data_IF_669341648158
#
_entry.id   IF_669341648158
#
_cell.length_a   1.000
_cell.length_b   1.000
_cell.length_c   1.000
_cell.angle_alpha   90.00
_cell.angle_beta   90.00
_cell.angle_gamma   90.00
#
_symmetry.space_group_name_H-M   'P 1'
#
loop_
_entity.id
_entity.type
_entity.pdbx_description
1 polymer ?
#
# COMPACT_ATOMS: atom_id res chain seq x y z
N UNK A 1 2.61 -5.18 9.47
CA UNK A 1 3.00 -3.70 8.91
C UNK A 1 1.72 -2.60 9.61
N UNK A 2 1.10 -2.96 10.05
CA UNK A 2 -0.38 -2.17 10.87
C UNK A 2 0.66 -1.31 11.71
N UNK A 3 0.78 -2.39 12.95
CA UNK A 3 1.82 -1.37 14.08
C UNK A 3 2.88 -0.76 14.07
N UNK A 4 3.67 -1.03 13.05
CA UNK A 4 4.90 -0.02 12.59
C UNK A 4 4.42 1.00 12.09
N UNK A 5 3.51 1.37 11.11
CA UNK A 5 3.19 1.97 10.22
C UNK A 5 2.09 3.00 11.10
N UNK A 6 1.43 2.64 12.58
CA UNK A 6 0.46 3.23 13.13
C UNK A 6 1.60 4.29 14.32
N UNK A 7 2.39 3.48 14.42
CA UNK A 7 3.36 4.55 15.56
C UNK A 7 4.43 5.15 14.52
N UNK A 8 4.65 5.60 13.03
CA UNK A 8 5.07 6.01 12.15
C UNK A 8 4.02 7.07 11.97
N UNK A 9 2.62 7.17 12.08
CA UNK A 9 1.62 8.10 12.15
C UNK A 9 1.68 8.79 12.95
N UNK A 10 1.65 8.41 14.17
CA UNK A 10 1.45 8.87 15.56
C UNK A 10 3.01 10.12 15.87
N UNK A 11 3.88 9.51 15.00
CA UNK A 11 5.33 10.65 15.55
C UNK A 11 5.01 11.83 15.32
N UNK A 12 5.38 12.61 15.95
CA UNK A 12 5.30 13.89 16.13
C UNK A 12 6.48 14.79 15.68
N UNK A 13 6.64 15.54 15.18
CA UNK A 13 7.44 16.29 14.10
C UNK A 13 8.38 17.16 15.51
N UNK A 14 10.07 16.91 15.14
CA UNK A 14 10.49 17.52 16.35
C UNK A 14 11.74 18.29 15.47
N UNK A 15 12.22 19.04 15.87
CA UNK A 15 12.95 19.51 15.99
C UNK A 15 15.05 18.85 15.52
N UNK A 16 14.44 17.65 15.77
CA UNK A 16 16.23 17.31 15.11
C UNK A 16 15.76 16.42 14.18
N UNK A 17 16.84 15.85 13.22
CA UNK A 17 16.48 15.04 11.87
C UNK A 17 16.07 13.80 12.32
N UNK A 18 15.40 13.88 11.48
CA UNK A 18 14.32 12.25 11.05
C UNK A 18 14.78 11.41 10.06
N UNK A 19 15.48 10.17 9.82
CA UNK A 19 16.14 9.92 9.08
C UNK A 19 14.78 8.74 8.44
N UNK A 20 14.84 8.87 7.22
CA UNK A 20 13.88 8.06 6.55
C UNK A 20 14.91 7.06 5.40
N UNK A 21 14.97 5.96 5.41
CA UNK A 21 15.64 5.18 4.14
C UNK A 21 15.15 3.98 3.71
N UNK A 22 15.11 4.25 2.38
CA UNK A 22 14.31 3.14 1.46
C UNK A 22 15.36 2.44 0.56
N UNK A 23 15.49 1.34 0.84
CA UNK A 23 16.34 -0.03 0.24
C UNK A 23 15.83 -0.89 -0.56
N UNK A 24 16.35 -0.83 -1.85
CA UNK A 24 16.04 -1.96 -2.85
C UNK A 24 17.20 -3.32 -2.17
N UNK A 25 16.49 -4.26 -1.61
CA UNK A 25 17.31 -5.53 -1.29
C UNK A 25 16.70 -6.74 -2.26
N UNK A 26 15.95 -6.71 -3.39
CA UNK A 26 15.66 -7.97 -3.76
C UNK A 26 17.52 -8.67 -4.62
N UNK A 27 17.73 -9.49 -4.67
CA UNK A 27 18.38 -10.54 -5.26
C UNK A 27 18.45 -10.36 -7.07
N UNK A 28 19.37 -9.98 -6.96
CA UNK A 28 19.18 -10.15 -8.87
C UNK A 28 19.12 -11.18 -9.30
N UNK A 29 18.96 -11.86 -11.03
CA UNK A 29 18.70 -13.02 -11.50
C UNK A 29 20.11 -13.80 -11.04
N UNK A 30 20.91 -13.84 -9.97
CA UNK A 30 21.85 -14.48 -9.92
C UNK A 30 21.68 -15.03 -8.39
N UNK A 31 21.02 -14.20 -8.08
CA UNK A 31 20.92 -14.51 -6.37
C UNK A 31 21.27 -13.97 -5.76
N UNK A 32 21.94 -12.50 -5.76
CA UNK A 32 22.75 -11.99 -5.31
C UNK A 32 22.21 -10.55 -4.83
N UNK A 33 21.82 -10.26 -3.70
CA UNK A 33 21.87 -8.85 -3.31
C UNK A 33 22.51 -7.53 -2.92
N UNK A 34 21.96 -6.79 -3.69
CA UNK A 34 22.29 -5.72 -4.34
C UNK A 34 23.39 -5.10 -2.76
N UNK A 35 24.48 -4.16 -2.69
CA UNK A 35 24.91 -3.30 -1.51
C UNK A 35 24.78 -2.18 -2.01
N UNK A 36 24.16 -2.18 -0.35
CA UNK A 36 23.44 -0.50 -0.24
C UNK A 36 24.62 -0.24 0.36
N UNK A 37 25.69 -0.23 0.68
CA UNK A 37 26.90 0.22 1.38
C UNK A 37 26.94 1.62 1.07
N UNK A 38 27.46 1.81 -0.63
CA UNK A 38 28.38 2.43 -1.31
C UNK A 38 27.28 3.71 -1.57
N UNK A 39 26.35 3.61 -1.69
CA UNK A 39 24.92 4.09 -2.28
C UNK A 39 24.62 4.86 -0.59
N UNK A 40 24.49 4.12 0.95
CA UNK A 40 24.32 4.64 1.97
C UNK A 40 25.63 5.78 2.54
N UNK A 41 26.65 5.56 1.87
CA UNK A 41 28.04 5.98 2.25
C UNK A 41 27.76 7.14 1.75
N UNK A 42 27.56 7.54 0.25
CA UNK A 42 27.52 8.85 -0.01
C UNK A 42 26.47 10.06 0.06
N UNK A 43 25.46 9.23 0.26
CA UNK A 43 24.09 9.90 0.47
C UNK A 43 24.16 10.68 2.45
N UNK A 44 24.32 9.84 3.14
CA UNK A 44 25.11 10.04 4.43
C UNK A 44 25.97 11.43 4.35
N UNK A 45 26.94 10.93 3.63
CA UNK A 45 28.21 12.07 3.56
C UNK A 45 27.84 13.52 3.01
N UNK A 46 26.51 13.52 2.46
CA UNK A 46 26.09 14.58 1.51
C UNK A 46 25.26 15.28 2.76
N UNK A 47 24.00 14.54 3.48
CA UNK A 47 23.15 14.91 4.11
C UNK A 47 24.24 15.67 5.55
N UNK A 48 24.97 14.86 5.76
CA UNK A 48 25.74 15.51 6.88
C UNK A 48 26.44 16.65 6.79
N UNK A 49 26.87 17.00 5.76
CA UNK A 49 27.67 18.95 5.56
C UNK A 49 26.10 19.56 5.91
N UNK A 50 24.57 19.64 6.20
CA UNK A 50 23.79 19.66 6.36
C UNK A 50 24.24 20.65 8.28
N UNK A 51 24.66 20.08 8.71
CA UNK A 51 24.51 20.27 10.13
C UNK A 51 25.63 20.56 10.60
N UNK A 52 25.87 21.94 11.36
CA UNK A 52 27.36 22.23 12.19
C UNK A 52 28.40 20.78 12.83
N UNK A 53 29.12 20.40 12.29
CA UNK A 53 30.11 19.73 13.65
C UNK A 53 29.44 20.24 15.15
N UNK A 54 29.39 19.27 15.78
CA UNK A 54 28.95 19.11 17.21
C UNK A 54 27.86 19.57 17.62
N UNK A 55 26.55 20.14 16.53
CA UNK A 55 25.47 20.59 16.83
C UNK A 55 24.81 19.38 16.99
N UNK A 56 23.40 19.99 17.91
CA UNK A 56 22.56 18.14 18.53
C UNK A 56 21.99 17.73 17.32
N UNK A 57 21.54 18.17 16.33
CA UNK A 57 21.12 17.19 14.78
C UNK A 57 22.10 17.07 14.80
N UNK A 58 23.48 17.10 14.26
CA UNK A 58 24.54 16.55 13.92
C UNK A 58 24.93 15.29 14.79
N UNK A 59 24.79 15.42 16.01
CA UNK A 59 24.72 14.29 16.75
C UNK A 59 23.91 13.40 17.25
N UNK A 60 22.79 13.60 17.27
CA UNK A 60 21.37 12.56 16.55
C UNK A 60 21.50 12.06 14.76
N UNK A 61 21.42 13.02 14.08
CA UNK A 61 22.09 12.13 12.54
C UNK A 61 23.27 11.15 12.64
N UNK A 62 24.37 11.70 13.19
CA UNK A 62 25.61 10.87 13.24
C UNK A 62 25.65 8.95 13.88
N UNK A 63 24.50 8.90 15.20
CA UNK A 63 23.31 8.22 15.98
C UNK A 63 22.78 7.77 14.82
N UNK A 64 21.85 8.14 14.11
CA UNK A 64 21.03 7.00 13.23
C UNK A 64 21.64 6.58 12.24
N UNK A 65 22.74 7.21 11.68
CA UNK A 65 23.38 6.57 10.43
C UNK A 65 23.99 5.22 11.07
N UNK A 66 24.79 5.02 12.31
CA UNK A 66 25.57 4.32 12.55
C UNK A 66 24.20 2.96 13.18
N UNK A 67 23.26 3.39 13.56
CA UNK A 67 22.04 2.35 13.70
C UNK A 67 21.78 1.41 12.31
N UNK A 68 21.24 2.41 11.42
CA UNK A 68 21.22 2.30 10.32
C UNK A 68 21.81 1.35 9.41
N UNK A 69 23.04 2.10 9.64
CA UNK A 69 24.25 0.93 9.18
C UNK A 69 24.34 -0.64 9.61
N UNK A 70 24.65 -0.40 10.97
CA UNK A 70 24.44 -1.55 11.99
C UNK A 70 23.05 -2.76 11.09
N UNK A 71 22.37 -2.45 11.16
CA UNK A 71 20.65 -3.11 10.71
C UNK A 71 20.93 -3.32 9.06
N UNK A 72 21.44 -2.43 8.62
CA UNK A 72 21.34 -3.02 7.01
C UNK A 72 22.69 -4.24 6.73
N UNK A 73 23.93 -3.76 7.91
CA UNK A 73 24.70 -5.13 7.72
C UNK A 73 24.11 -6.29 7.88
N UNK A 74 23.18 -6.43 9.15
CA UNK A 74 23.01 -7.83 10.15
C UNK A 74 21.86 -8.56 10.20
N UNK A 75 21.04 -7.07 9.67
CA UNK A 75 19.35 -7.96 10.43
C UNK A 75 18.35 -7.84 8.94
N UNK A 76 18.81 -7.35 7.98
CA UNK A 76 18.04 -7.65 6.64
C UNK A 76 17.84 -9.36 6.36
N UNK A 77 16.56 -9.74 5.98
CA UNK A 77 16.12 -11.33 5.99
C UNK A 77 16.13 -11.64 4.48
N UNK A 78 17.30 -12.60 4.45
CA UNK A 78 17.23 -12.93 2.62
C UNK A 78 16.03 -12.54 1.94
N UNK A 79 14.53 -12.94 2.66
CA UNK A 79 13.49 -12.94 1.69
C UNK A 79 13.21 -11.66 1.66
N UNK A 80 13.63 -10.69 2.25
CA UNK A 80 13.34 -9.18 2.08
C UNK A 80 13.71 -8.52 0.94
N UNK A 81 12.66 -8.08 -0.06
CA UNK A 81 12.84 -7.88 -1.37
C UNK A 81 12.90 -6.31 -1.10
N UNK A 82 12.86 -5.40 -0.11
CA UNK A 82 13.11 -3.72 0.23
C UNK A 82 13.35 -3.61 2.05
N UNK A 83 13.69 -2.47 2.02
CA UNK A 83 13.20 -2.08 3.50
C UNK A 83 13.65 -0.53 3.90
N UNK A 84 12.74 -0.34 4.59
CA UNK A 84 12.28 0.71 5.06
C UNK A 84 12.90 1.14 6.69
N UNK A 85 13.33 2.31 6.81
CA UNK A 85 14.18 2.51 8.44
C UNK A 85 13.62 3.99 8.61
N UNK A 86 13.70 4.03 10.00
CA UNK A 86 13.19 5.44 10.30
C UNK A 86 13.84 5.21 11.78
N UNK A 87 14.97 6.62 11.84
CA UNK A 87 15.34 6.78 13.14
C UNK A 87 15.89 8.64 13.64
N UNK A 88 15.51 8.30 14.90
CA UNK A 88 15.67 9.11 15.23
C UNK A 88 16.39 9.61 16.87
N UNK A 89 17.13 9.13 16.77
CA UNK A 89 18.15 9.10 17.92
C UNK A 89 18.00 10.21 19.47
N UNK A 90 17.17 11.40 18.75
CA UNK A 90 17.08 12.53 19.43
C UNK A 90 15.45 12.44 19.92
N UNK A 91 14.84 11.69 19.17
CA UNK A 91 13.48 11.52 19.98
C UNK A 91 13.05 10.18 20.60
N UNK A 92 13.97 9.67 22.22
CA UNK A 92 13.75 8.56 22.52
C UNK A 92 14.38 7.46 21.90
N UNK A 93 15.21 7.78 21.32
CA UNK A 93 15.97 6.42 20.27
C UNK A 93 15.16 5.96 19.74
N UNK A 94 13.97 6.63 18.64
CA UNK A 94 12.95 6.63 17.80
C UNK A 94 13.90 5.33 16.74
N UNK A 95 13.22 4.66 16.80
CA UNK A 95 13.68 3.58 15.13
C UNK A 95 12.90 2.02 14.99
N UNK A 96 11.97 2.64 14.04
CA UNK A 96 11.38 1.41 13.05
C UNK A 96 11.74 0.59 11.67
N UNK A 97 11.95 -0.63 11.81
CA UNK A 97 12.38 -0.76 10.66
C UNK A 97 11.05 -2.06 10.05
N UNK A 98 10.83 -1.59 8.73
CA UNK A 98 10.11 -2.27 8.06
C UNK A 98 10.85 -3.37 6.99
N UNK A 99 10.91 -4.41 6.82
CA UNK A 99 11.17 -5.08 5.63
C UNK A 99 10.01 -5.34 4.97
N UNK A 100 10.28 -5.39 3.58
CA UNK A 100 9.17 -5.26 2.37
C UNK A 100 9.30 -6.99 1.91
N UNK A 101 8.39 -7.69 1.08
CA UNK A 101 8.25 -8.77 0.22
C UNK A 101 8.55 -7.82 -1.09
N UNK A 102 8.24 -6.55 -1.57
CA UNK A 102 8.01 -5.87 -2.42
C UNK A 102 9.21 -5.34 -2.75
N UNK A 103 10.18 -5.01 -3.87
CA UNK A 103 11.19 -4.28 -4.08
C UNK A 103 10.59 -3.04 -4.25
N UNK A 104 11.67 -2.28 -3.61
CA UNK A 104 11.58 -0.45 -3.47
C UNK A 104 12.22 -0.28 -5.08
N UNK A 105 11.21 0.54 -5.49
CA UNK A 105 11.69 0.73 -7.11
C UNK A 105 13.34 1.51 -7.19
N UNK A 106 13.63 2.57 -6.14
CA UNK A 106 15.12 3.56 -5.92
C UNK A 106 15.13 3.06 -4.37
N UNK A 107 16.71 3.54 -4.44
CA UNK A 107 17.35 3.79 -3.28
C UNK A 107 16.99 5.04 -2.46
N UNK A 108 16.49 5.39 -1.89
CA UNK A 108 16.30 6.68 -1.88
C UNK A 108 16.92 7.57 0.31
N UNK A 109 17.27 8.23 0.64
CA UNK A 109 17.51 8.59 1.83
C UNK A 109 16.86 10.03 1.84
N UNK A 110 15.67 10.25 2.83
CA UNK A 110 15.49 11.76 3.52
C UNK A 110 15.58 12.00 4.76
N UNK A 111 15.95 13.05 5.30
CA UNK A 111 16.17 13.79 6.35
C UNK A 111 15.47 15.04 6.98
N UNK A 112 14.43 14.71 7.77
CA UNK A 112 13.31 15.35 7.55
C UNK A 112 12.65 15.37 8.93
N UNK A 113 11.87 16.24 9.53
CA UNK A 113 11.20 16.47 11.26
C UNK A 113 10.26 15.58 11.71
N UNK A 114 10.03 14.98 10.62
CA UNK A 114 8.40 13.38 10.68
C UNK A 114 9.46 12.65 10.04
N UNK A 115 9.02 11.32 10.31
CA UNK A 115 9.21 10.15 8.78
C UNK A 115 8.61 10.25 7.88
N UNK A 116 9.39 9.72 6.76
CA UNK A 116 9.11 10.62 5.50
C UNK A 116 7.99 8.91 4.88
N UNK A 117 6.73 9.54 4.60
CA UNK A 117 5.60 7.79 4.59
C UNK A 117 5.14 8.10 3.16
N UNK A 118 5.34 8.82 2.13
CA UNK A 118 5.21 8.75 1.05
C UNK A 118 5.47 7.58 0.44
N UNK A 119 6.71 6.78 0.13
CA UNK A 119 6.84 5.76 -0.72
C UNK A 119 6.47 4.31 0.30
N UNK A 120 5.88 4.77 1.76
CA UNK A 120 5.40 3.39 2.27
C UNK A 120 3.84 3.04 2.46
N UNK A 121 3.52 4.62 2.21
CA UNK A 121 1.92 4.55 1.20
C UNK A 121 1.29 3.78 0.09
N UNK A 122 2.56 4.51 -0.47
CA UNK A 122 2.53 4.64 -2.25
C UNK A 122 2.19 2.53 -2.46
N UNK A 123 3.35 2.04 -1.69
CA UNK A 123 3.62 0.40 -1.70
C UNK A 123 2.51 -0.05 -1.29
N UNK A 124 1.81 0.63 -0.08
CA UNK A 124 0.86 0.13 0.28
C UNK A 124 -0.62 0.05 -0.42
N UNK A 125 -0.55 1.18 -1.33
CA UNK A 125 -1.42 1.24 -2.14
C UNK A 125 -1.32 0.34 -3.30
N UNK A 126 -0.16 0.67 -4.07
CA UNK A 126 -0.12 -0.25 -5.18
C UNK A 126 0.04 -1.78 -4.96
N UNK A 127 -0.06 -2.56 -4.17
CA UNK A 127 -0.29 -4.08 -3.53
C UNK A 127 -1.32 -4.42 -2.69
N UNK A 128 -2.64 -4.36 -2.99
CA UNK A 128 -3.51 -4.58 -1.86
C UNK A 128 -3.44 -5.51 -1.56
N UNK A 129 -4.30 -6.39 -0.12
CA UNK A 129 -4.31 -7.48 -0.05
C UNK A 129 -5.78 -8.08 -0.52
N UNK A 130 -5.53 -9.17 -1.16
CA UNK A 130 -6.20 -9.54 -1.90
C UNK A 130 -6.45 -11.32 -2.04
N UNK A 131 -7.44 -12.15 -1.95
CA UNK A 131 -7.47 -13.41 -2.02
C UNK A 131 -7.74 -13.87 -3.51
N UNK A 132 -7.16 -14.91 -4.07
CA UNK A 132 -7.18 -15.50 -5.39
C UNK A 132 -7.36 -16.82 -5.14
N UNK A 133 -9.21 -17.49 -5.40
CA UNK A 133 -9.36 -18.94 -5.39
C UNK A 133 -9.87 -19.30 -6.77
N UNK A 134 -8.78 -20.72 -6.72
CA UNK A 134 -9.02 -21.41 -8.17
C UNK A 134 -9.61 -22.52 -7.46
N UNK A 135 -10.57 -22.99 -8.39
CA UNK A 135 -11.38 -23.89 -8.18
C UNK A 135 -12.55 -24.75 -9.57
N UNK A 136 -12.25 -26.13 -9.29
CA UNK A 136 -13.06 -27.10 -9.90
C UNK A 136 -14.42 -27.29 -9.53
N UNK A 137 -15.12 -28.39 -9.52
CA UNK A 137 -16.15 -29.62 -9.05
C UNK A 137 -15.36 -30.02 -7.64
N UNK A 138 -14.72 -30.33 -7.45
CA UNK A 138 -13.98 -31.26 -6.07
C UNK A 138 -12.95 -30.53 -5.33
N UNK A 139 -12.22 -29.33 -5.58
CA UNK A 139 -11.43 -29.05 -5.11
C UNK A 139 -11.19 -27.47 -5.21
N UNK A 140 -10.64 -26.43 -4.74
CA UNK A 140 -10.55 -25.49 -4.57
C UNK A 140 -8.82 -25.25 -3.95
N UNK A 141 -8.54 -24.31 -4.22
CA UNK A 141 -6.91 -23.54 -3.75
C UNK A 141 -7.36 -22.25 -3.37
N UNK A 142 -7.11 -21.36 -1.83
CA UNK A 142 -7.50 -19.96 -1.58
C UNK A 142 -5.70 -19.65 -1.74
N UNK A 143 -5.55 -19.05 -2.14
CA UNK A 143 -3.90 -17.49 -2.08
C UNK A 143 -4.57 -16.65 -1.52
N UNK A 144 -3.87 -15.94 -0.34
CA UNK A 144 -3.85 -14.51 0.35
C UNK A 144 -2.66 -14.21 -0.43
N UNK A 145 -2.81 -13.11 -0.98
CA UNK A 145 -1.34 -12.34 -1.18
C UNK A 145 -1.57 -10.88 -0.96
N UNK A 146 -0.39 -10.58 -0.62
CA UNK A 146 0.02 -9.25 -0.15
C UNK A 146 1.27 -8.85 -0.70
N UNK A 147 1.42 -7.35 -0.98
CA UNK A 147 2.87 -6.75 -1.18
C UNK A 147 3.56 -7.57 -2.14
N UNK A 148 3.10 -7.94 -3.27
CA UNK A 148 3.40 -9.23 -4.44
C UNK A 148 4.38 -10.33 -4.39
N UNK A 149 3.58 -10.68 -3.02
CA UNK A 149 3.99 -12.50 -2.96
C UNK A 149 2.43 -13.31 -2.41
N UNK A 150 2.70 -14.57 -2.45
CA UNK A 150 1.69 -15.37 -1.62
C UNK A 150 1.93 -15.29 0.24
N UNK A 151 1.16 -14.72 1.03
CA UNK A 151 1.28 -14.56 2.55
C UNK A 151 0.39 -16.22 3.05
N UNK A 152 -0.57 -16.38 2.30
CA UNK A 152 -0.94 -17.90 2.58
C UNK A 152 -1.82 -18.50 1.30
N UNK A 153 -1.43 -20.20 1.86
CA UNK A 153 -2.46 -21.06 0.85
C UNK A 153 -3.22 -21.70 1.36
N UNK A 154 -4.34 -22.21 0.88
CA UNK A 154 -5.14 -23.46 1.78
C UNK A 154 -5.76 -24.04 0.21
N UNK A 155 -5.81 -25.18 0.93
CA UNK A 155 -6.71 -26.09 0.05
C UNK A 155 -8.36 -26.80 0.46
N UNK A 156 -8.96 -26.38 -0.13
CA UNK A 156 -10.31 -27.15 0.23
C UNK A 156 -10.85 -28.09 -1.02
N UNK A 157 -10.92 -29.34 -0.22
CA UNK A 157 -11.61 -30.40 -1.18
C UNK A 157 -12.85 -30.89 -0.43
N UNK A 158 -13.45 -31.07 -1.68
CA UNK A 158 -14.79 -31.30 -1.74
C UNK A 158 -14.82 -33.12 -1.53
N UNK A 159 -16.23 -33.78 -1.00
CA UNK A 159 -16.65 -34.58 -1.35
C UNK A 159 -16.11 -35.79 -2.54
N UNK A 160 -15.30 -36.42 -3.07
CA UNK A 160 -15.14 -37.39 -4.36
C UNK A 160 -16.75 -38.19 -4.25
N UNK A 161 -17.32 -37.63 -5.69
CA UNK A 161 -18.33 -38.14 -6.20
C UNK A 161 -17.67 -39.49 -7.37
N UNK A 162 -18.37 -40.81 -6.66
CA UNK A 162 -17.61 -41.75 -7.93
C UNK A 162 -18.40 -41.69 -9.24
N UNK A 163 -18.10 -41.67 -10.06
CA UNK A 163 -19.22 -42.18 -11.48
C UNK A 163 -19.70 -43.46 -11.70
N UNK A 164 -20.68 -43.62 -11.44
CA UNK A 164 -21.86 -44.72 -11.39
C UNK A 164 -22.12 -44.46 -13.10
N UNK A 165 -21.74 -45.73 -14.14
CA UNK A 165 -22.20 -45.77 -14.87
C UNK A 165 -23.34 -46.89 -15.14
N UNK A 166 -24.69 -45.96 -14.75
CA UNK A 166 -26.36 -46.33 -14.66
C UNK A 166 -27.06 -45.82 -15.17
N UNK A 167 -28.36 -46.64 -16.15
CA UNK A 167 -28.80 -46.01 -16.99
C UNK A 167 -30.40 -45.99 -16.23
N UNK A 168 -31.49 -45.32 -16.58
CA UNK A 168 -32.52 -45.16 -16.03
C UNK A 168 -32.54 -44.49 -15.26
N UNK A 169 -34.29 -44.77 -14.30
CA UNK A 169 -34.40 -43.96 -13.29
C UNK A 169 -33.72 -43.36 -12.07
N UNK A 170 -32.06 -44.14 -12.18
CA UNK A 170 -31.38 -43.63 -11.09
C UNK A 170 -30.20 -42.64 -11.51
N UNK A 171 -30.33 -41.96 -12.71
CA UNK A 171 -29.81 -41.37 -13.14
C UNK A 171 -30.13 -40.00 -12.94
N UNK A 172 -31.54 -39.80 -12.73
CA UNK A 172 -31.44 -38.40 -12.39
C UNK A 172 -31.84 -38.28 -10.63
N UNK A 173 -31.86 -39.61 -9.87
CA UNK A 173 -31.25 -39.24 -8.36
C UNK A 173 -29.50 -39.02 -8.46
N UNK A 174 -28.93 -39.70 -9.29
CA UNK A 174 -27.45 -39.57 -9.25
C UNK A 174 -26.95 -38.05 -9.46
N UNK A 175 -27.74 -37.34 -10.81
CA UNK A 175 -27.43 -36.04 -11.40
C UNK A 175 -27.80 -34.85 -10.18
N UNK A 176 -28.78 -35.58 -9.31
CA UNK A 176 -29.52 -34.73 -7.92
C UNK A 176 -28.16 -34.25 -7.00
N UNK A 177 -27.71 -36.37 -6.86
CA UNK A 177 -26.55 -36.54 -5.86
C UNK A 177 -25.16 -35.72 -6.49
N UNK A 178 -25.24 -35.73 -7.24
CA UNK A 178 -24.00 -35.10 -8.11
C UNK A 178 -23.98 -33.06 -7.66
N UNK A 179 -25.03 -32.87 -8.14
CA UNK A 179 -25.45 -31.40 -7.69
C UNK A 179 -25.35 -30.54 -6.50
N UNK A 180 -26.01 -31.64 -5.72
CA UNK A 180 -25.67 -31.22 -4.21
C UNK A 180 -24.51 -31.17 -3.74
N UNK A 181 -23.53 -31.75 -4.10
CA UNK A 181 -22.55 -32.16 -4.04
C UNK A 181 -21.10 -31.15 -4.50
N UNK A 182 -21.70 -30.64 -5.32
CA UNK A 182 -20.68 -29.71 -6.11
C UNK A 182 -21.42 -28.26 -5.28
N UNK A 183 -22.78 -28.11 -4.48
CA UNK A 183 -23.21 -26.92 -4.03
C UNK A 183 -22.89 -26.87 -2.36
N UNK A 184 -22.41 -28.53 -2.25
CA UNK A 184 -22.23 -28.50 -0.68
C UNK A 184 -20.47 -27.73 -0.58
N UNK A 185 -20.08 -28.31 -2.01
CA UNK A 185 -18.34 -28.29 -1.52
C UNK A 185 -18.55 -26.46 -2.63
N UNK A 186 -19.35 -25.69 -2.87
CA UNK A 186 -19.51 -24.02 -3.31
C UNK A 186 -19.63 -23.81 -1.92
N UNK A 187 -20.77 -23.75 -0.78
CA UNK A 187 -21.04 -23.11 0.01
C UNK A 187 -19.32 -23.53 0.81
N UNK A 188 -18.59 -24.55 1.46
CA UNK A 188 -17.50 -24.69 2.35
C UNK A 188 -16.14 -23.75 1.75
N UNK A 189 -16.78 -23.87 0.37
CA UNK A 189 -15.42 -22.79 -0.49
C UNK A 189 -15.60 -21.25 0.51
N UNK A 190 -16.92 -20.74 -0.46
CA UNK A 190 -17.11 -19.29 0.42
C UNK A 190 -17.04 -19.17 2.02
N UNK A 191 -17.39 -20.31 2.66
CA UNK A 191 -17.45 -20.35 4.13
C UNK A 191 -16.13 -19.87 4.71
N UNK A 192 -15.20 -20.78 3.91
CA UNK A 192 -13.70 -20.69 4.21
C UNK A 192 -13.01 -19.20 3.80
N UNK A 193 -13.48 -19.13 2.56
CA UNK A 193 -12.75 -17.78 2.04
C UNK A 193 -13.96 -16.02 2.96
N UNK A 194 -15.02 -16.58 3.33
CA UNK A 194 -15.43 -15.40 4.09
C UNK A 194 -14.32 -15.37 5.33
N UNK A 195 -13.91 -16.26 6.52
CA UNK A 195 -13.24 -16.09 7.04
C UNK A 195 -11.93 -15.47 7.02
N UNK A 196 -11.14 -16.32 5.99
CA UNK A 196 -10.03 -15.27 5.45
C UNK A 196 -10.31 -13.92 5.69
N UNK A 197 -11.09 -13.56 4.50
CA UNK A 197 -11.48 -12.24 4.25
C UNK A 197 -11.57 -11.20 5.87
N UNK A 198 -12.25 -11.82 6.38
CA UNK A 198 -12.01 -11.04 7.50
C UNK A 198 -11.16 -11.27 8.75
N UNK A 199 -10.61 -11.93 8.57
CA UNK A 199 -9.31 -12.28 9.16
C UNK A 199 -8.00 -11.48 8.91
N UNK A 200 -7.52 -11.79 7.64
CA UNK A 200 -6.45 -10.75 7.03
C UNK A 200 -7.32 -9.47 6.41
N UNK A 201 -8.34 -9.48 6.54
CA UNK A 201 -8.64 -7.96 5.69
C UNK A 201 -8.75 -7.42 4.37
N UNK A 202 -8.74 -8.72 3.67
CA UNK A 202 -8.64 -8.58 1.98
C UNK A 202 -9.96 -7.57 1.64
N UNK A 203 -9.36 -6.56 0.53
CA UNK A 203 -9.94 -5.72 -0.05
C UNK A 203 -10.83 -6.42 -1.44
N UNK A 204 -10.15 -7.18 -1.98
CA UNK A 204 -10.34 -8.02 -3.24
C UNK A 204 -10.31 -9.09 -3.38
N UNK A 205 -11.58 -10.08 -4.05
CA UNK A 205 -11.44 -11.12 -4.19
C UNK A 205 -11.26 -11.29 -5.56
N UNK A 206 -10.60 -12.91 -6.54
CA UNK A 206 -9.97 -13.05 -7.57
C UNK A 206 -11.19 -14.13 -7.53
N UNK A 207 -12.07 -15.20 -8.46
CA UNK A 207 -12.51 -16.23 -8.62
C UNK A 207 -11.92 -16.85 -10.22
N UNK A 208 -11.39 -17.86 -10.35
CA UNK A 208 -10.91 -18.47 -11.02
C UNK A 208 -11.25 -19.95 -11.10
N UNK A 209 -11.32 -20.47 -12.06
CA UNK A 209 -11.88 -21.95 -12.84
C UNK A 209 -12.71 -22.14 -13.36
N UNK A 210 -13.52 -23.56 -13.05
CA UNK A 210 -14.48 -24.15 -14.11
C UNK A 210 -15.65 -23.04 -14.34
N UNK A 211 -16.03 -23.08 -15.84
CA UNK A 211 -17.00 -22.32 -16.01
C UNK A 211 -18.81 -22.42 -15.18
N UNK A 212 -18.54 -24.03 -14.82
CA UNK A 212 -19.81 -24.41 -13.89
C UNK A 212 -19.57 -24.49 -12.53
N UNK A 213 -18.62 -23.94 -11.98
CA UNK A 213 -18.91 -23.65 -10.59
C UNK A 213 -18.81 -22.30 -10.25
N UNK A 214 -18.06 -21.47 -10.87
CA UNK A 214 -17.59 -19.95 -10.86
C UNK A 214 -19.71 -19.59 -10.38
N UNK A 215 -20.46 -19.72 -11.18
CA UNK A 215 -22.30 -19.65 -10.88
C UNK A 215 -22.14 -20.07 -9.51
N UNK A 216 -21.86 -21.46 -9.49
CA UNK A 216 -22.59 -21.31 -7.55
C UNK A 216 -21.80 -21.19 -6.58
N UNK A 217 -20.51 -20.59 -6.52
CA UNK A 217 -19.71 -19.62 -6.06
C UNK A 217 -20.70 -18.69 -5.43
N UNK A 218 -20.30 -17.69 -6.52
CA UNK A 218 -21.12 -16.53 -6.66
C UNK A 218 -22.39 -16.07 -6.07
N UNK A 219 -24.06 -17.26 -6.60
CA UNK A 219 -24.69 -17.75 -5.82
C UNK A 219 -24.78 -17.54 -4.15
N UNK A 220 -23.61 -18.30 -3.34
CA UNK A 220 -23.00 -18.50 -2.18
C UNK A 220 -22.44 -17.46 -1.27
N UNK A 221 -22.04 -16.29 -2.57
CA UNK A 221 -21.26 -15.17 -1.63
C UNK A 221 -22.28 -14.71 -0.69
N UNK A 222 -21.92 -14.38 0.10
CA UNK A 222 -22.83 -13.20 1.71
C UNK A 222 -22.51 -11.37 0.49
N UNK A 223 -23.58 -11.10 1.09
CA UNK A 223 -23.74 -9.65 0.74
C UNK A 223 -22.39 -8.72 0.57
N UNK A 224 -22.13 -9.05 1.58
CA UNK A 224 -20.64 -7.62 1.89
C UNK A 224 -19.69 -8.21 1.09
N UNK A 225 -19.19 -9.71 0.62
CA UNK A 225 -18.66 -9.88 0.12
C UNK A 225 -18.44 -9.60 -2.01
N UNK A 226 -19.95 -9.49 -2.12
CA UNK A 226 -20.33 -9.22 -3.63
C UNK A 226 -19.45 -8.23 -4.45
N UNK A 227 -19.23 -7.27 -3.84
CA UNK A 227 -18.49 -5.88 -4.34
C UNK A 227 -17.27 -6.17 -4.49
N UNK A 228 -16.48 -7.30 -4.04
CA UNK A 228 -14.81 -7.39 -4.10
C UNK A 228 -14.60 -8.13 -5.26
N UNK A 229 -15.35 -8.95 -5.67
CA UNK A 229 -15.44 -10.23 -6.55
C UNK A 229 -15.04 -9.91 -7.71
N UNK A 230 -13.86 -10.39 -8.11
CA UNK A 230 -14.10 -10.67 -9.83
C UNK A 230 -13.62 -11.90 -10.14
N UNK A 231 -14.02 -12.62 -11.51
CA UNK A 231 -13.64 -13.55 -12.27
C UNK A 231 -13.19 -12.95 -13.39
N UNK A 232 -11.89 -14.07 -13.43
CA UNK A 232 -11.20 -14.19 -14.26
C UNK A 232 -10.65 -15.81 -14.78
N UNK A 233 -10.45 -15.75 -15.60
CA UNK A 233 -10.29 -17.25 -16.78
C UNK A 233 -8.51 -17.28 -16.30
N UNK A 234 -8.41 -18.69 -15.71
CA UNK A 234 -7.50 -19.05 -15.13
C UNK A 234 -7.50 -20.42 -15.06
N UNK A 235 -6.33 -21.52 -15.55
CA UNK A 235 -6.35 -23.12 -15.29
C UNK A 235 -6.19 -23.54 -13.91
N UNK A 236 -6.78 -24.09 -13.57
CA UNK A 236 -6.67 -24.45 -11.67
C UNK A 236 -5.23 -24.90 -11.78
N UNK A 237 -4.62 -25.36 -12.51
CA UNK A 237 -3.34 -26.26 -12.22
C UNK A 237 -2.11 -25.13 -12.13
N UNK A 238 -2.97 -23.78 -12.60
CA UNK A 238 -1.76 -23.09 -12.71
C UNK A 238 -0.69 -22.80 -11.51
N UNK A 239 0.43 -22.74 -11.22
CA UNK A 239 1.16 -22.19 -10.41
C UNK A 239 1.16 -21.39 -9.86
N UNK A 240 1.45 -20.96 -8.41
CA UNK A 240 1.29 -19.76 -7.67
C UNK A 240 2.13 -18.25 -8.41
N UNK A 241 2.91 -18.61 -9.13
CA UNK A 241 3.33 -17.70 -10.02
C UNK A 241 2.58 -16.72 -10.84
N UNK A 242 1.84 -18.18 -12.08
CA UNK A 242 1.13 -17.42 -13.03
C UNK A 242 -0.34 -16.89 -11.91
N UNK A 243 -0.90 -17.55 -10.93
CA UNK A 243 -1.65 -16.97 -10.43
C UNK A 243 -1.43 -15.35 -9.57
N UNK A 244 -0.14 -15.11 -9.19
CA UNK A 244 -0.34 -13.95 -8.64
C UNK A 244 0.00 -13.05 -10.28
N UNK A 245 1.02 -13.35 -11.47
CA UNK A 245 0.51 -12.97 -12.04
C UNK A 245 -0.53 -12.07 -12.98
N UNK A 246 -1.73 -13.00 -13.29
CA UNK A 246 -2.83 -13.10 -13.81
C UNK A 246 -3.48 -11.87 -12.93
N UNK A 247 -3.68 -12.25 -11.51
CA UNK A 247 -4.56 -11.62 -11.00
C UNK A 247 -3.94 -10.52 -10.36
N UNK A 248 -2.64 -9.68 -10.46
CA UNK A 248 -1.88 -8.70 -10.26
C UNK A 248 -2.49 -7.52 -11.23
N UNK A 249 -2.07 -8.05 -12.73
CA UNK A 249 -2.43 -7.69 -13.88
C UNK A 249 -4.30 -7.28 -13.81
N UNK A 250 -4.84 -8.20 -13.46
CA UNK A 250 -6.54 -7.87 -13.42
C UNK A 250 -6.53 -6.32 -12.54
N UNK A 251 -6.06 -6.90 -11.24
CA UNK A 251 -6.39 -5.57 -9.89
C UNK A 251 -5.51 -4.13 -10.59
N UNK A 252 -4.71 -4.42 -10.92
CA UNK A 252 -3.99 -2.71 -11.78
C UNK A 252 -4.78 -2.24 -12.83
N UNK A 253 -5.16 -3.64 -13.93
CA UNK A 253 -6.66 -2.78 -14.85
C UNK A 253 -7.20 -2.23 -14.43
N UNK A 254 -7.92 -2.41 -13.13
CA UNK A 254 -9.04 -1.98 -12.67
C UNK A 254 -9.02 -0.94 -11.92
N UNK A 255 -7.45 -1.05 -10.73
CA UNK A 255 -7.12 0.33 -10.29
C UNK A 255 -7.39 1.90 -10.90
N UNK A 256 -6.55 1.42 -12.28
CA UNK A 256 -6.66 2.59 -13.23
C UNK A 256 -7.91 2.99 -13.51
N UNK A 257 -8.53 1.95 -13.88
CA UNK A 257 -9.89 2.42 -14.87
C UNK A 257 -10.46 3.38 -13.19
N UNK A 258 -11.10 2.76 -12.21
CA UNK A 258 -11.22 3.42 -10.70
C UNK A 258 -10.95 4.66 -10.46
N UNK A 259 -9.31 4.47 -10.56
CA UNK A 259 -9.02 5.87 -10.88
C UNK A 259 -9.24 6.75 -11.62
N UNK A 260 -9.45 6.75 -12.53
CA UNK A 260 -10.02 7.70 -13.82
C UNK A 260 -11.41 8.21 -13.27
N UNK A 261 -11.98 7.32 -13.28
CA UNK A 261 -13.20 7.46 -13.01
C UNK A 261 -13.80 8.31 -11.59
N UNK A 262 -12.62 7.78 -10.08
CA UNK A 262 -12.59 9.09 -9.32
C UNK A 262 -12.39 10.18 -9.83
N UNK A 263 -11.11 10.91 -10.37
CA UNK A 263 -10.60 12.03 -10.70
C UNK A 263 -11.63 12.38 -11.78
N UNK A 264 -12.17 11.98 -12.38
CA UNK A 264 -13.58 12.31 -13.32
C UNK A 264 -14.74 13.50 -12.03
N UNK A 265 -15.05 12.44 -11.18
CA UNK A 265 -16.10 12.57 -10.07
C UNK A 265 -15.66 13.86 -9.58
N UNK A 266 -14.01 13.75 -8.96
CA UNK A 266 -13.67 14.78 -8.44
C UNK A 266 -13.63 16.06 -9.09
N UNK A 267 -13.11 16.23 -10.03
CA UNK A 267 -13.31 18.13 -11.25
C UNK A 267 -14.80 17.37 -11.46
N UNK A 268 -15.81 16.84 -11.65
CA UNK A 268 -17.38 17.63 -11.72
C UNK A 268 -17.78 17.69 -10.23
N UNK A 269 -17.02 17.48 -9.03
CA UNK A 269 -17.56 18.13 -7.93
C UNK A 269 -16.97 19.04 -7.58
N UNK A 270 -15.61 19.50 -7.84
CA UNK A 270 -14.89 20.21 -7.83
C UNK A 270 -15.31 21.71 -8.28
N UNK A 271 -16.14 21.44 -9.76
CA UNK A 271 -16.27 22.65 -10.79
C UNK A 271 -17.95 23.25 -9.99
N UNK A 272 -18.27 22.26 -9.63
CA UNK A 272 -19.53 22.34 -9.41
C UNK A 272 -19.35 22.89 -7.90
N UNK A 273 -18.59 23.20 -7.07
CA UNK A 273 -18.89 23.44 -5.54
C UNK A 273 -19.34 22.57 -4.55
N UNK A 274 -19.37 21.02 -5.06
CA UNK A 274 -19.67 20.17 -4.39
C UNK A 274 -18.46 20.14 -2.89
N UNK A 275 -18.93 18.38 -2.78
CA UNK A 275 -17.62 17.98 -1.67
C UNK A 275 -16.68 17.80 -2.19
N UNK A 276 -15.80 18.72 -2.64
CA UNK A 276 -14.36 18.51 -3.21
C UNK A 276 -13.59 19.58 -3.39
N UNK A 277 -12.18 19.37 -3.03
CA UNK A 277 -11.22 20.10 -3.34
C UNK A 277 -9.63 19.80 -4.80
N UNK A 278 -9.34 20.74 -4.88
CA UNK A 278 -8.27 20.71 -5.61
C UNK A 278 -6.95 21.35 -5.50
N UNK A 279 -5.66 21.01 -5.72
CA UNK A 279 -4.62 21.36 -5.49
C UNK A 279 -3.96 21.04 -4.23
N UNK A 280 -2.70 21.26 -4.09
CA UNK A 280 -1.77 21.15 -2.66
C UNK A 280 -2.12 21.45 -1.36
N UNK A 281 -2.46 23.22 -1.42
CA UNK A 281 -2.74 24.02 -0.61
C UNK A 281 -4.11 24.03 -0.08
N UNK A 282 -5.22 24.02 -0.97
CA UNK A 282 -6.26 23.64 -0.43
C UNK A 282 -7.22 22.51 0.29
N UNK A 283 -6.35 21.17 -0.79
CA UNK A 283 -6.27 20.09 0.17
C UNK A 283 -5.54 19.80 1.14
N UNK A 284 -4.26 20.41 1.61
CA UNK A 284 -3.72 20.32 2.92
C UNK A 284 -4.34 21.13 4.29
N UNK A 285 -5.12 22.03 3.70
CA UNK A 285 -5.79 23.07 4.77
C UNK A 285 -7.21 21.79 5.00
N UNK A 286 -7.35 21.72 3.95
CA UNK A 286 -9.05 20.56 3.97
C UNK A 286 -8.27 19.46 5.06
N UNK A 287 -7.40 18.73 4.97
CA UNK A 287 -6.95 17.97 5.69
C UNK A 287 -6.42 17.98 7.02
N UNK A 288 -6.09 19.31 7.10
CA UNK A 288 -5.84 20.20 9.01
C UNK A 288 -7.01 20.31 9.48
N UNK A 289 -7.80 20.06 9.06
CA UNK A 289 -9.14 20.60 9.91
C UNK A 289 -10.37 19.35 9.95
N UNK A 290 -9.41 18.47 9.34
CA UNK A 290 -10.11 16.73 9.26
C UNK A 290 -11.34 16.43 8.25
N UNK A 291 -11.52 17.15 7.22
CA UNK A 291 -12.81 17.43 6.47
C UNK A 291 -12.94 16.46 5.32
N UNK A 292 -11.36 15.77 4.89
CA UNK A 292 -10.69 15.00 3.80
C UNK A 292 -11.50 13.40 4.16
N UNK A 293 -12.26 12.68 3.08
CA UNK A 293 -12.45 11.47 3.49
C UNK A 293 -11.60 10.94 2.85
N UNK A 294 -11.03 11.47 1.12
CA UNK A 294 -10.52 10.57 0.12
C UNK A 294 -9.62 11.33 0.02
N UNK A 295 -8.35 11.28 0.08
CA UNK A 295 -7.51 12.17 -1.14
C UNK A 295 -7.04 11.05 -2.18
N UNK A 296 -6.89 11.68 -3.10
CA UNK A 296 -6.43 11.48 -4.45
C UNK A 296 -5.05 12.48 -4.70
N UNK A 297 -4.12 11.01 -4.89
CA UNK A 297 -2.49 11.81 -5.07
C UNK A 297 -2.33 11.62 -6.34
N UNK A 298 -1.03 11.77 -7.29
CA UNK A 298 -0.11 11.16 -8.19
C UNK A 298 0.73 10.62 -7.37
N UNK A 299 0.59 9.26 -8.17
CA UNK A 299 1.89 8.79 -7.52
C UNK A 299 3.14 8.65 -8.15
N UNK A 300 3.22 10.00 -8.90
CA UNK A 300 4.70 10.40 -9.63
C UNK A 300 4.81 11.72 -8.79
N UNK A 301 4.01 11.89 -7.80
CA UNK A 301 4.13 13.68 -7.49
C UNK A 301 5.66 14.29 -6.80
N UNK A 302 6.14 13.50 -6.07
CA UNK A 302 7.53 13.63 -5.53
C UNK A 302 8.35 13.86 -6.43
N UNK A 303 8.65 13.49 -7.92
CA UNK A 303 9.45 13.50 -8.60
C UNK A 303 9.15 14.54 -9.56
N UNK A 304 7.95 15.74 -9.53
CA UNK A 304 8.13 17.04 -10.09
C UNK A 304 8.69 17.69 -9.64
N UNK A 305 8.79 19.08 -10.28
CA UNK A 305 9.47 20.03 -10.10
C UNK A 305 8.96 20.62 -8.76
N UNK A 306 9.79 20.85 -7.28
CA UNK A 306 9.47 21.29 -6.25
C UNK A 306 8.28 22.90 -5.96
N UNK A 307 7.45 22.28 -5.41
CA UNK A 307 5.83 22.94 -5.67
C UNK A 307 6.27 24.21 -4.49
N UNK A 308 7.83 24.24 -4.24
CA UNK A 308 8.32 24.45 -2.63
C UNK A 308 7.62 26.30 -2.21
N UNK A 309 7.16 27.00 -2.84
CA UNK A 309 7.03 28.53 -2.66
C UNK A 309 5.47 28.53 -2.16
N UNK A 310 4.67 27.81 -2.30
CA UNK A 310 2.81 28.22 -2.44
C UNK A 310 2.19 27.54 -0.97
N UNK A 311 3.06 26.13 -0.48
CA UNK A 311 2.65 25.70 1.29
C UNK A 311 3.20 25.84 2.31
N UNK A 312 4.46 26.87 1.66
CA UNK A 312 5.17 26.89 3.26
C UNK A 312 4.76 27.46 4.40
N UNK A 313 3.58 28.57 4.17
CA UNK A 313 3.06 29.87 5.30
C UNK A 313 2.10 28.80 5.99
N UNK A 314 1.47 27.28 5.41
CA UNK A 314 0.33 27.63 6.01
C UNK A 314 0.51 26.07 7.45
N UNK A 315 1.55 25.93 7.08
CA UNK A 315 1.39 24.33 8.56
C UNK A 315 3.19 24.09 9.28
N UNK A 316 3.97 25.10 8.79
CA UNK A 316 5.07 25.39 9.77
C UNK A 316 4.85 25.81 11.22
N UNK A 317 4.52 24.79 12.45
CA UNK A 317 4.02 25.58 13.87
C UNK A 317 5.61 26.34 13.68
N UNK A 318 5.52 27.93 13.54
CA UNK A 318 6.72 28.66 14.01
C UNK A 318 7.05 27.96 15.52
N UNK A 319 8.00 27.39 15.34
CA UNK A 319 9.19 26.67 16.58
C UNK A 319 10.00 27.76 16.37
N UNK A 320 9.93 28.89 17.24
CA UNK A 320 11.71 29.77 17.08
C UNK A 320 12.42 29.03 17.32
N UNK A 321 13.67 29.11 16.96
CA UNK A 321 15.08 28.69 16.93
C UNK A 321 15.68 29.35 18.28
N UNK A 322 16.43 28.63 19.49
CA UNK A 322 16.56 28.93 20.09
C UNK A 322 17.65 30.76 19.93
N UNK A 323 17.60 31.30 18.90
CA UNK A 323 17.79 32.77 18.67
C UNK A 323 16.80 33.59 17.65
N UNK A 324 15.94 33.09 17.79
CA UNK A 324 14.42 34.30 17.35
C UNK A 324 14.20 34.31 16.05
N UNK A 325 15.12 33.03 14.82
CA UNK A 325 14.64 33.39 13.84
C UNK A 325 13.77 32.35 13.03
N UNK A 326 12.91 33.31 12.01
CA UNK A 326 11.84 32.53 11.33
C UNK A 326 12.74 31.35 10.53
N UNK A 327 12.29 29.91 10.30
CA UNK A 327 13.42 29.40 9.73
C UNK A 327 12.50 29.55 8.62
N UNK A 328 12.92 30.06 7.30
CA UNK A 328 11.74 29.70 6.00
C UNK A 328 13.11 28.84 4.94
N UNK A 329 14.13 28.52 5.42
CA UNK A 329 15.20 28.37 4.26
C UNK A 329 15.96 26.98 4.92
N UNK A 330 15.09 25.80 5.75
CA UNK A 330 15.90 24.52 6.37
C UNK A 330 15.67 23.48 4.83
N UNK A 331 17.00 22.90 4.86
CA UNK A 331 16.52 22.00 3.77
C UNK A 331 16.39 20.76 4.03
N UNK A 332 15.71 20.52 5.28
CA UNK A 332 15.21 19.22 5.65
C UNK A 332 13.97 19.43 5.88
N UNK A 333 13.31 19.76 5.80
CA UNK A 333 11.41 19.95 5.60
C UNK A 333 11.01 19.16 4.68
N UNK A 334 9.82 18.42 5.09
CA UNK A 334 8.88 17.23 4.48
C UNK A 334 8.54 17.71 3.33
N UNK A 335 8.08 17.24 2.60
CA UNK A 335 8.13 17.37 1.01
C UNK A 335 6.94 17.65 0.73
N UNK A 336 5.80 18.54 0.03
CA UNK A 336 4.47 18.68 0.18
C UNK A 336 3.85 17.11 0.00
N UNK A 337 4.64 16.58 -0.99
CA UNK A 337 3.68 14.88 -1.10
C UNK A 337 3.55 14.21 0.25
N UNK A 338 4.74 14.45 0.70
CA UNK A 338 4.46 13.45 2.45
C UNK A 338 3.89 14.11 3.05
N UNK A 339 3.33 15.18 3.62
CA UNK A 339 2.71 16.26 4.51
C UNK A 339 1.57 15.70 4.24
N UNK A 340 0.78 15.80 2.83
CA UNK A 340 -0.20 15.60 2.93
C UNK A 340 -0.65 13.92 2.77
N UNK A 341 -0.06 13.12 2.22
CA UNK A 341 -0.12 11.87 2.88
C UNK A 341 -0.33 11.57 4.60
N UNK A 342 0.99 12.34 5.33
CA UNK A 342 1.05 12.22 6.65
C UNK A 342 -0.37 12.76 7.49
N UNK A 343 -0.60 13.74 6.99
CA UNK A 343 -1.78 14.06 7.08
C UNK A 343 -3.29 13.28 7.19
N UNK A 344 -3.44 12.86 5.82
CA UNK A 344 -4.49 11.86 5.42
C UNK A 344 -4.40 10.68 6.06
N UNK A 345 -3.48 10.24 6.58
CA UNK A 345 -3.37 9.18 7.59
C UNK A 345 -3.52 9.23 8.96
N UNK A 346 -3.50 10.70 9.67
CA UNK A 346 -3.20 11.07 11.00
C UNK A 346 -4.84 11.50 10.90
N UNK A 347 -5.74 11.98 9.82
CA UNK A 347 -6.87 12.13 10.14
C UNK A 347 -8.06 11.16 9.70
N UNK A 348 -7.45 9.87 9.62
CA UNK A 348 -8.04 8.60 9.08
C UNK A 348 -8.67 8.90 7.60
N UNK A 349 -8.24 9.98 6.61
CA UNK A 349 -8.87 9.81 5.64
C UNK A 349 -7.98 8.62 4.58
N UNK A 350 -8.82 8.41 3.93
CA UNK A 350 -8.48 7.33 2.58
C UNK A 350 -7.73 7.39 1.60
N UNK A 351 -6.12 7.42 1.27
CA UNK A 351 -5.49 7.72 0.15
C UNK A 351 -5.19 6.60 -0.83
N UNK A 352 -5.67 7.31 -1.66
CA UNK A 352 -5.39 6.66 -2.93
C UNK A 352 -4.46 7.40 -4.08
N UNK A 353 -3.73 6.60 -4.69
CA UNK A 353 -2.47 6.82 -5.80
C UNK A 353 -3.20 6.97 -7.22
N UNK A 354 -2.78 7.81 -7.65
CA UNK A 354 -3.20 7.89 -9.22
C UNK A 354 -1.87 7.79 -10.21
N UNK A 355 -1.81 6.42 -10.64
CA UNK A 355 -0.43 5.99 -11.45
C UNK A 355 -0.43 6.86 -12.50
N UNK A 356 -1.42 7.19 -13.65
CA UNK A 356 -1.68 8.46 -14.28
C UNK A 356 -1.52 9.45 -13.83
N UNK A 357 -0.43 9.83 -13.48
CA UNK A 357 -0.31 11.48 -13.14
C UNK A 357 -0.79 12.94 -13.93
N UNK A 358 -1.00 12.37 -15.35
CA UNK A 358 -1.58 13.12 -15.72
C UNK A 358 -3.02 13.69 -16.00
N UNK A 359 -3.68 12.44 -15.38
CA UNK A 359 -4.97 12.84 -15.09
C UNK A 359 -5.42 14.11 -13.73
N UNK A 360 -4.53 13.99 -13.04
CA UNK A 360 -4.78 15.08 -11.80
C UNK A 360 -3.72 16.25 -12.21
N UNK A 361 -2.68 16.41 -13.16
CA UNK A 361 -1.62 17.27 -13.73
C UNK A 361 -2.54 18.98 -13.50
N UNK A 362 -3.75 18.88 -14.04
CA UNK A 362 -4.21 20.42 -14.10
C UNK A 362 -4.87 20.88 -12.98
N UNK A 363 -4.41 20.02 -11.76
CA UNK A 363 -4.80 20.54 -10.57
C UNK A 363 -3.57 20.55 -9.34
N UNK A 364 -2.85 20.17 -10.09
CA UNK A 364 -1.40 20.30 -9.19
C UNK A 364 -0.91 18.54 -8.68
N UNK A 365 -1.78 17.35 -9.01
CA UNK A 365 -0.75 16.27 -8.96
C UNK A 365 -2.01 15.90 -7.69
N UNK A 366 -2.69 16.26 -7.05
CA UNK A 366 -3.25 15.96 -5.80
C UNK A 366 -4.75 16.58 -5.64
N UNK A 367 -5.87 15.87 -5.20
CA UNK A 367 -6.87 16.72 -4.80
C UNK A 367 -7.79 15.56 -3.64
N UNK A 368 -8.86 16.05 -3.32
CA UNK A 368 -9.80 15.22 -2.05
C UNK A 368 -11.12 15.59 -1.78
N UNK A 369 -11.99 14.63 -1.86
CA UNK A 369 -13.28 14.27 -0.96
C UNK A 369 -13.63 14.72 -0.15
N UNK A 370 -14.22 15.46 0.28
CA UNK A 370 -14.59 16.09 1.64
C UNK A 370 -15.76 15.11 1.78
N UNK A 371 -16.13 15.19 3.79
CA UNK A 371 -16.93 14.53 4.40
C UNK A 371 -18.07 15.94 4.54
N UNK A 372 -17.15 16.98 4.54
CA UNK A 372 -18.17 18.26 4.70
C UNK A 372 -17.75 18.86 4.53
N UNK A 373 -18.30 20.26 4.18
CA UNK A 373 -17.67 21.87 3.82
C UNK A 373 -17.90 22.49 4.43
N UNK A 374 -17.32 23.57 5.32
CA UNK A 374 -18.24 24.70 5.75
C UNK A 374 -18.75 25.90 5.56
#
# INVERSE_FOLDING_TARGET
>A
MEEPLARLVAFEPTALPVLSVYLNTQPDQHGRTPDAGPFLHREFKALARTWAPGSAERHSFDQDVERIVSYVADKIYPAANGVALFACWGAQEFFEAIQLTTPVSDNRVYATNQPHLYHLAHLDGQYPRYAAVLTDMNTARIFVFGLDHVIGAEAVNGKKVHRVKVGGWSQARYQRRVGNAHLEHAKDVIERLAQIVHKDKITHIILAGDSVVIPLLEEQLPRDLVSMVQVIKLDIHASEEDVLTATLAKLQGQEARTGAEKVERLMQQYRGRGLAVAGPQETLEALAKGQVEELLISGGLENGPPQREEVQDILAPEIPDSEGRTQSEDPWHSSVPDLLVTKAKQTGATVTFIEDGALLESIGGVGGFLRWRE
#
